data_IF_882614625719
#
_entry.id   IF_882614625719
#
_cell.length_a   1.000
_cell.length_b   1.000
_cell.length_c   1.000
_cell.angle_alpha   90.00
_cell.angle_beta   90.00
_cell.angle_gamma   90.00
#
_symmetry.space_group_name_H-M   'P 1'
#
loop_
_entity.id
_entity.type
_entity.pdbx_description
1 polymer ?
#
# COMPACT_ATOMS: atom_id res chain seq x y z
N UNK A 1 14.56 -20.91 5.67
CA UNK A 1 14.72 -19.91 4.72
C UNK A 1 14.01 -18.97 4.16
N UNK A 2 14.26 -17.79 4.26
CA UNK A 2 12.75 -17.28 3.59
C UNK A 2 12.94 -16.66 1.95
N UNK A 3 11.94 -17.23 1.24
CA UNK A 3 12.21 -18.04 -0.33
C UNK A 3 10.62 -16.76 -0.77
N UNK A 4 10.96 -15.56 -1.03
CA UNK A 4 10.18 -15.21 -1.59
C UNK A 4 8.58 -15.33 -2.98
N UNK A 5 8.98 -16.19 -3.68
CA UNK A 5 8.99 -16.64 -4.94
C UNK A 5 7.67 -17.85 -4.35
N UNK A 6 8.19 -18.63 -3.15
CA UNK A 6 7.44 -19.99 -2.59
C UNK A 6 5.92 -19.33 -1.65
N UNK A 7 6.49 -17.89 -0.68
CA UNK A 7 5.15 -17.37 -0.44
C UNK A 7 4.43 -16.46 -1.44
N UNK A 8 4.65 -15.93 -2.01
CA UNK A 8 4.15 -15.50 -3.76
C UNK A 8 3.11 -16.95 -4.05
N UNK A 9 4.01 -17.84 -4.20
CA UNK A 9 2.75 -18.81 -5.16
C UNK A 9 1.98 -19.27 -3.87
N UNK A 10 1.95 -19.07 -2.54
CA UNK A 10 0.98 -19.86 -1.76
C UNK A 10 -0.21 -18.54 -1.40
N UNK A 11 -0.09 -17.40 -2.13
CA UNK A 11 -1.00 -15.95 -1.86
C UNK A 11 -1.59 -16.21 -3.33
N UNK A 12 -1.00 -16.51 -4.33
CA UNK A 12 -1.52 -16.68 -5.55
C UNK A 12 -2.65 -18.02 -5.74
N UNK A 13 -2.02 -18.69 -4.96
CA UNK A 13 -2.77 -20.41 -4.78
C UNK A 13 -4.11 -20.11 -4.12
N UNK A 14 -4.38 -18.74 -3.44
CA UNK A 14 -5.08 -18.57 -2.51
C UNK A 14 -5.75 -17.67 -2.88
N UNK A 15 -5.77 -17.09 -4.20
CA UNK A 15 -7.07 -16.21 -4.84
C UNK A 15 -6.64 -14.91 -4.08
N UNK A 16 -5.39 -14.19 -4.34
CA UNK A 16 -5.08 -12.82 -3.62
C UNK A 16 -4.91 -11.93 -4.94
N UNK A 17 -5.91 -10.95 -4.92
CA UNK A 17 -5.64 -10.08 -6.31
C UNK A 17 -4.43 -9.33 -6.63
N UNK A 18 -3.63 -9.32 -5.69
CA UNK A 18 -2.08 -8.17 -5.94
C UNK A 18 -1.27 -8.60 -4.80
N UNK A 19 -0.25 -8.47 -4.69
CA UNK A 19 1.19 -8.41 -3.51
C UNK A 19 1.68 -7.21 -3.84
N UNK A 20 1.74 -7.19 -2.13
CA UNK A 20 2.83 -6.27 -1.49
C UNK A 20 4.55 -6.61 -1.04
N UNK A 21 5.41 -6.25 -1.69
CA UNK A 21 6.63 -6.77 -1.32
C UNK A 21 7.42 -5.79 -0.92
N UNK A 22 7.67 -6.00 -0.03
CA UNK A 22 9.07 -4.91 0.72
C UNK A 22 10.19 -5.26 -0.07
N UNK A 23 10.82 -4.07 -0.16
CA UNK A 23 11.83 -3.78 -0.66
C UNK A 23 12.87 -3.07 -0.10
N UNK A 24 12.48 -2.20 0.68
CA UNK A 24 13.15 -1.52 1.92
C UNK A 24 13.95 -2.44 2.90
N UNK A 25 15.72 -2.36 2.51
CA UNK A 25 16.93 -3.04 2.57
C UNK A 25 16.84 -3.04 4.49
N UNK A 26 17.07 -1.83 5.17
CA UNK A 26 17.79 -1.67 6.53
C UNK A 26 16.88 -2.24 7.50
N UNK A 27 15.68 -1.91 7.45
CA UNK A 27 14.58 -2.17 8.60
C UNK A 27 13.80 -3.71 8.44
N UNK A 28 13.60 -3.83 6.73
CA UNK A 28 12.53 -4.45 6.47
C UNK A 28 13.17 -5.62 5.65
N UNK A 29 14.57 -5.93 5.69
CA UNK A 29 15.41 -6.92 4.77
C UNK A 29 14.81 -7.36 3.58
N UNK A 30 14.23 -6.45 3.06
CA UNK A 30 13.95 -6.11 1.57
C UNK A 30 14.50 -6.26 0.51
N UNK A 31 14.27 -6.69 -0.44
CA UNK A 31 15.26 -6.05 -1.86
C UNK A 31 14.26 -5.99 -2.92
N UNK A 32 14.47 -5.34 -3.95
CA UNK A 32 13.78 -4.66 -5.42
C UNK A 32 14.48 -6.51 -6.54
N UNK A 33 14.63 -7.38 -6.18
CA UNK A 33 15.23 -8.57 -6.88
C UNK A 33 14.34 -9.15 -6.51
N UNK A 34 13.18 -9.07 -5.53
CA UNK A 34 11.95 -10.13 -5.11
C UNK A 34 11.42 -9.80 -5.92
N UNK A 35 10.76 -8.71 -6.59
CA UNK A 35 9.63 -8.11 -7.86
C UNK A 35 10.11 -9.40 -8.57
N UNK A 36 11.36 -9.22 -9.18
CA UNK A 36 11.53 -9.83 -10.53
C UNK A 36 11.51 -10.88 -9.93
N UNK A 37 12.03 -11.49 -9.20
CA UNK A 37 11.87 -13.34 -9.21
C UNK A 37 10.79 -13.57 -9.16
N UNK A 38 9.68 -12.84 -8.23
CA UNK A 38 8.54 -13.39 -8.38
C UNK A 38 7.60 -13.24 -9.57
N UNK A 39 7.56 -12.27 -10.37
CA UNK A 39 7.58 -11.77 -11.86
C UNK A 39 7.58 -12.85 -12.89
N UNK A 40 8.46 -13.21 -12.72
CA UNK A 40 9.23 -14.60 -13.75
C UNK A 40 8.00 -15.45 -13.15
N UNK A 41 7.53 -15.93 -12.56
CA UNK A 41 6.54 -16.83 -11.94
C UNK A 41 5.24 -16.95 -12.28
N UNK A 42 4.93 -15.27 -11.52
CA UNK A 42 3.70 -15.09 -11.03
C UNK A 42 2.90 -13.54 -11.63
N UNK A 43 1.91 -14.26 -12.53
CA UNK A 43 1.57 -12.73 -13.39
C UNK A 43 0.33 -12.13 -12.17
N UNK A 44 0.59 -11.78 -11.19
CA UNK A 44 -0.15 -10.80 -10.24
C UNK A 44 0.52 -9.41 -10.30
N UNK A 45 -0.46 -8.41 -9.90
CA UNK A 45 0.30 -7.04 -9.91
C UNK A 45 1.12 -6.83 -8.38
N UNK A 46 2.12 -5.86 -8.57
CA UNK A 46 3.03 -6.21 -7.51
C UNK A 46 2.67 -4.27 -7.25
N UNK A 47 2.83 -4.38 -5.71
CA UNK A 47 2.93 -3.22 -5.16
C UNK A 47 4.54 -3.08 -4.41
N UNK A 48 5.33 -1.86 -4.91
CA UNK A 48 6.47 -2.04 -4.51
C UNK A 48 6.46 -1.16 -2.72
N UNK A 49 6.56 -2.17 -1.95
CA UNK A 49 6.43 -1.61 -0.62
C UNK A 49 8.14 -1.33 -0.18
N UNK A 50 8.00 0.55 0.02
CA UNK A 50 9.26 1.23 0.06
C UNK A 50 9.10 2.54 0.66
N UNK A 51 9.92 2.89 1.24
CA UNK A 51 10.03 4.92 1.33
C UNK A 51 10.41 5.28 -0.29
N UNK A 52 9.13 5.89 -0.44
CA UNK A 52 9.88 7.23 -2.22
C UNK A 52 9.94 8.44 -1.53
N UNK A 53 11.27 8.59 -1.78
CA UNK A 53 11.40 10.10 -1.25
C UNK A 53 12.32 10.32 -2.18
N UNK A 54 12.61 10.06 -3.62
CA UNK A 54 13.55 10.53 -4.93
C UNK A 54 12.33 9.74 -5.88
N UNK A 55 12.24 10.61 -7.02
CA UNK A 55 11.46 10.11 -8.39
C UNK A 55 12.40 9.34 -8.85
N UNK A 56 13.66 9.13 -8.77
CA UNK A 56 14.73 8.46 -9.33
C UNK A 56 13.68 6.81 -8.94
N UNK A 57 13.66 6.72 -7.33
CA UNK A 57 12.73 5.12 -7.09
C UNK A 57 12.04 4.54 -7.95
N UNK A 58 11.25 5.77 -8.49
CA UNK A 58 9.99 4.85 -9.31
C UNK A 58 10.39 3.94 -10.58
N UNK A 59 11.07 4.90 -11.98
CA UNK A 59 11.62 4.07 -12.57
C UNK A 59 12.37 2.66 -12.77
N UNK A 60 12.97 2.94 -11.28
CA UNK A 60 13.81 1.97 -10.51
C UNK A 60 13.04 1.20 -10.45
N UNK A 61 12.43 1.02 -9.41
CA UNK A 61 11.03 -0.17 -9.31
C UNK A 61 10.31 -1.10 -10.13
N UNK A 62 10.24 0.48 -11.15
CA UNK A 62 9.35 -0.16 -12.57
C UNK A 62 10.56 -1.16 -13.34
N UNK A 63 11.79 -0.91 -13.43
CA UNK A 63 12.42 -1.85 -14.20
C UNK A 63 12.85 -3.01 -13.75
N UNK A 64 11.83 -2.89 -12.33
CA UNK A 64 12.09 -4.54 -11.54
C UNK A 64 10.65 -5.19 -11.46
N UNK A 65 10.05 -4.43 -12.31
CA UNK A 65 8.46 -5.02 -12.34
C UNK A 65 7.67 -4.84 -11.83
N UNK A 66 7.87 -3.40 -11.10
CA UNK A 66 6.61 -3.17 -9.91
C UNK A 66 5.26 -2.71 -10.95
N UNK A 67 4.49 -2.66 -10.79
CA UNK A 67 2.95 -2.04 -11.14
C UNK A 67 2.59 -0.87 -10.37
N UNK A 68 2.95 -0.96 -8.67
CA UNK A 68 2.02 0.10 -8.05
C UNK A 68 3.42 0.41 -7.33
N UNK A 69 3.53 1.75 -6.86
CA UNK A 69 4.11 1.95 -5.92
C UNK A 69 3.12 2.65 -4.34
N UNK A 70 4.24 3.27 -3.42
CA UNK A 70 3.63 3.21 -1.93
C UNK A 70 4.01 4.98 -2.19
N UNK A 71 2.92 6.05 -1.23
CA UNK A 71 3.36 7.31 -0.94
C UNK A 71 2.82 7.34 0.31
N UNK A 72 3.68 7.34 1.28
CA UNK A 72 3.29 7.81 3.00
C UNK A 72 3.48 9.29 2.84
N UNK A 73 2.22 10.09 2.78
CA UNK A 73 1.94 11.02 3.14
C UNK A 73 2.70 11.57 4.60
N UNK A 74 2.87 11.14 5.66
CA UNK A 74 3.79 11.08 7.07
C UNK A 74 4.71 11.24 6.90
N UNK A 75 5.83 10.97 5.45
CA UNK A 75 6.59 11.05 5.47
C UNK A 75 7.70 11.29 3.97
N UNK A 76 6.90 12.40 3.60
CA UNK A 76 7.29 13.60 2.38
C UNK A 76 6.92 14.40 3.02
N UNK A 77 6.79 15.45 2.40
CA UNK A 77 6.81 17.15 1.66
C UNK A 77 5.30 16.72 0.83
N UNK A 78 4.40 17.59 0.76
CA UNK A 78 3.16 18.26 0.04
C UNK A 78 4.10 18.20 -1.40
N UNK A 79 5.09 18.59 -1.66
CA UNK A 79 5.76 18.56 -3.41
C UNK A 79 6.14 17.37 -3.46
N UNK A 80 6.67 17.16 -2.60
CA UNK A 80 7.17 15.34 -2.93
C UNK A 80 6.81 14.69 -3.60
N UNK A 81 5.38 14.74 -2.31
CA UNK A 81 4.18 13.59 -2.49
C UNK A 81 3.74 13.57 -3.88
N UNK A 82 3.28 15.15 -4.69
CA UNK A 82 2.86 15.17 -5.84
C UNK A 82 4.00 15.04 -7.10
N UNK A 83 4.88 15.49 -6.70
CA UNK A 83 6.10 15.29 -7.65
C UNK A 83 6.17 13.61 -7.77
N UNK A 84 6.23 13.13 -6.87
CA UNK A 84 5.96 11.74 -6.73
C UNK A 84 5.12 10.88 -7.39
N UNK A 85 3.80 11.21 -7.16
CA UNK A 85 2.85 10.98 -7.86
C UNK A 85 2.59 11.29 -9.15
N UNK A 86 3.29 12.34 -9.53
CA UNK A 86 3.44 12.70 -11.24
C UNK A 86 4.24 12.02 -12.08
N UNK A 87 5.11 11.72 -11.25
CA UNK A 87 6.13 10.57 -12.13
C UNK A 87 5.78 9.05 -12.22
N UNK A 88 5.07 8.84 -11.18
CA UNK A 88 4.45 7.57 -10.97
C UNK A 88 3.37 7.27 -12.43
N UNK A 89 2.56 8.24 -12.86
CA UNK A 89 1.51 8.40 -13.62
C UNK A 89 2.25 8.28 -15.01
N UNK A 90 3.35 8.97 -15.27
CA UNK A 90 4.25 8.73 -16.00
C UNK A 90 4.95 7.38 -16.93
N UNK A 91 4.92 6.37 -16.13
CA UNK A 91 5.67 5.37 -15.76
C UNK A 91 4.09 4.33 -16.40
N UNK A 92 3.19 4.87 -16.08
CA UNK A 92 1.73 4.08 -16.21
C UNK A 92 1.74 2.97 -14.91
N UNK A 93 2.52 3.39 -13.09
CA UNK A 93 1.94 3.12 -12.64
C UNK A 93 0.38 3.41 -11.35
N UNK A 94 0.56 2.51 -10.88
CA UNK A 94 -0.76 2.75 -9.63
C UNK A 94 0.03 3.58 -8.79
N UNK A 95 -0.74 4.31 -8.11
CA UNK A 95 -0.48 4.73 -6.90
C UNK A 95 -1.11 4.52 -5.42
N UNK A 96 -0.36 4.13 -4.55
CA UNK A 96 -1.06 3.96 -3.31
C UNK A 96 -0.38 5.34 -2.34
N UNK A 97 -1.44 6.23 -2.22
CA UNK A 97 -1.59 7.41 -1.04
C UNK A 97 -1.83 6.56 0.63
N UNK A 98 -0.91 6.70 1.03
CA UNK A 98 -0.93 5.92 2.75
C UNK A 98 -1.32 7.33 3.94
N UNK A 99 -2.34 7.51 4.52
CA UNK A 99 -2.73 8.16 5.16
C UNK A 99 -2.77 7.26 6.54
N UNK A 100 -2.56 8.26 7.64
CA UNK A 100 -2.87 8.08 9.48
C UNK A 100 -3.32 9.05 9.54
N UNK A 101 -4.13 9.84 9.31
CA UNK A 101 -4.81 11.34 10.35
C UNK A 101 -5.75 11.50 9.12
N UNK A 102 -7.08 12.18 9.90
CA UNK A 102 -7.77 13.49 9.55
C UNK A 102 -7.17 14.17 8.65
N UNK A 103 -5.81 14.74 8.62
CA UNK A 103 -5.65 16.00 8.09
C UNK A 103 -4.85 15.45 6.92
N UNK A 104 -3.88 14.37 7.20
CA UNK A 104 -3.25 13.75 5.71
C UNK A 104 -4.70 13.20 4.81
N UNK A 105 -5.88 12.59 5.24
CA UNK A 105 -7.03 12.41 4.18
C UNK A 105 -7.50 13.49 3.56
N UNK A 106 -7.27 14.40 4.07
CA UNK A 106 -7.71 16.21 3.56
C UNK A 106 -6.97 16.09 2.22
N UNK A 107 -5.93 16.36 2.44
CA UNK A 107 -4.69 15.93 1.38
C UNK A 107 -4.61 14.98 0.12
N UNK A 108 -5.16 13.79 0.94
CA UNK A 108 -5.05 12.93 0.00
C UNK A 108 -5.91 12.80 -1.17
N UNK A 109 -7.54 13.43 -0.77
CA UNK A 109 -8.10 13.69 -1.73
C UNK A 109 -7.56 14.39 -3.43
N UNK A 110 -6.39 15.03 -2.77
CA UNK A 110 -5.45 15.54 -4.57
C UNK A 110 -5.26 14.59 -5.62
N UNK A 111 -4.69 13.57 -4.51
CA UNK A 111 -4.53 12.63 -5.46
C UNK A 111 -5.77 11.65 -6.18
N UNK A 112 -6.78 12.03 -7.60
CA UNK A 112 -7.53 11.59 -8.02
C UNK A 112 -7.84 10.32 -8.47
N UNK A 113 -6.69 9.76 -8.90
CA UNK A 113 -6.31 8.23 -9.78
C UNK A 113 -5.62 7.45 -8.42
N UNK A 114 -5.29 7.95 -7.47
CA UNK A 114 -4.95 7.04 -6.67
C UNK A 114 -6.19 5.93 -5.49
N UNK A 115 -5.19 5.16 -5.46
CA UNK A 115 -5.65 4.16 -4.22
C UNK A 115 -5.89 5.30 -2.84
N UNK A 116 -6.28 5.10 -1.84
CA UNK A 116 -5.70 5.30 -0.95
C UNK A 116 -5.75 4.00 0.80
N UNK A 117 -4.83 4.47 1.24
CA UNK A 117 -4.65 3.85 2.00
C UNK A 117 -4.60 4.13 3.32
N UNK A 118 -5.36 3.69 3.98
CA UNK A 118 -5.94 4.00 5.64
C UNK A 118 -4.70 3.08 6.89
N UNK A 119 -3.72 3.59 7.15
CA UNK A 119 -3.27 2.60 7.67
C UNK A 119 -3.59 2.69 9.48
N UNK A 120 -4.16 2.17 9.91
CA UNK A 120 -4.16 1.78 11.07
C UNK A 120 -3.12 1.90 12.13
N UNK A 121 -1.56 1.45 11.77
CA UNK A 121 -0.37 1.12 12.49
C UNK A 121 0.15 2.59 12.69
N UNK A 122 0.15 3.28 14.02
CA UNK A 122 0.86 4.51 14.25
C UNK A 122 2.23 4.26 13.91
N UNK A 123 2.78 5.46 13.43
CA UNK A 123 3.99 5.00 12.59
C UNK A 123 5.58 5.72 14.34
N UNK A 124 4.27 6.40 14.99
CA UNK A 124 5.37 6.53 16.42
C UNK A 124 5.50 5.67 17.05
N UNK A 125 4.44 5.46 17.71
CA UNK A 125 4.12 3.86 18.71
C UNK A 125 4.44 2.69 18.37
N UNK A 126 4.03 2.20 16.59
CA UNK A 126 4.17 0.89 16.13
C UNK A 126 2.36 0.15 16.95
N UNK A 127 1.56 1.08 17.36
CA UNK A 127 0.79 0.15 18.11
C UNK A 127 -0.49 0.31 16.48
N UNK A 128 -1.21 -0.72 16.59
CA UNK A 128 -2.69 -0.84 15.81
C UNK A 128 -3.75 -0.52 16.10
N UNK A 129 -4.67 0.49 15.73
CA UNK A 129 -6.30 0.76 16.18
C UNK A 129 -6.92 0.98 14.74
N UNK A 130 -7.90 0.35 14.92
CA UNK A 130 -9.00 -0.27 13.89
C UNK A 130 -9.64 1.10 13.53
N UNK A 131 -10.12 1.88 14.74
CA UNK A 131 -10.52 2.73 14.53
C UNK A 131 -9.94 3.96 13.76
N UNK A 132 -9.18 3.76 13.46
CA UNK A 132 -8.03 5.14 12.45
C UNK A 132 -8.88 5.06 11.06
N UNK A 133 -9.48 3.48 10.88
CA UNK A 133 -10.25 3.50 9.35
C UNK A 133 -11.60 3.93 9.39
N UNK A 134 -12.09 3.96 10.76
CA UNK A 134 -13.74 4.61 10.57
C UNK A 134 -13.75 5.89 10.93
N UNK A 135 -12.83 6.22 11.49
CA UNK A 135 -12.50 8.06 11.45
C UNK A 135 -12.33 8.70 9.88
N UNK A 136 -11.04 8.19 9.19
CA UNK A 136 -10.37 8.82 8.43
C UNK A 136 -11.69 8.56 7.24
N UNK A 137 -12.58 7.29 7.21
CA UNK A 137 -13.33 7.22 6.19
C UNK A 137 -14.43 8.21 5.58
N UNK A 138 -15.28 8.37 7.24
CA UNK A 138 -15.48 9.61 7.06
C UNK A 138 -15.13 10.84 6.09
N UNK A 139 -13.71 11.00 5.79
CA UNK A 139 -13.56 12.24 5.36
C UNK A 139 -12.91 11.96 3.66
N UNK A 140 -13.11 10.55 3.42
CA UNK A 140 -12.70 9.99 2.18
C UNK A 140 -13.86 9.42 1.10
N UNK A 141 -15.17 9.70 1.96
CA UNK A 141 -16.10 9.20 1.00
C UNK A 141 -16.90 9.14 0.04
N UNK A 142 -16.26 10.67 -0.22
CA UNK A 142 -16.36 11.49 -1.66
C UNK A 142 -15.35 11.03 -2.91
N UNK A 143 -14.09 10.26 -2.30
CA UNK A 143 -12.89 9.83 -3.07
C UNK A 143 -13.80 8.72 -4.15
N UNK A 144 -13.14 9.15 -5.45
CA UNK A 144 -13.41 8.35 -6.45
C UNK A 144 -12.83 6.84 -6.48
N UNK A 145 -11.62 6.69 -5.88
CA UNK A 145 -10.74 5.45 -6.03
C UNK A 145 -11.15 4.76 -5.11
N UNK A 146 -10.63 3.42 -4.97
CA UNK A 146 -10.56 2.30 -3.97
C UNK A 146 -10.35 3.14 -3.17
N UNK A 147 -10.13 2.51 -1.72
CA UNK A 147 -9.83 2.70 -0.45
C UNK A 147 -9.85 1.50 0.46
N UNK A 148 -8.31 1.46 0.83
CA UNK A 148 -7.56 0.48 1.18
C UNK A 148 -7.94 0.65 2.73
N UNK A 149 -7.90 -0.22 3.96
CA UNK A 149 -7.89 -0.97 5.00
C UNK A 149 -5.85 -1.43 5.44
N UNK A 150 -5.53 -1.00 5.91
CA UNK A 150 -4.49 -1.55 6.39
C UNK A 150 -3.85 -1.67 7.70
N UNK A 151 -2.86 -2.86 8.24
CA UNK A 151 -2.61 -3.72 9.69
C UNK A 151 -3.59 -2.96 10.56
N UNK A 152 -3.39 -4.04 11.25
CA UNK A 152 -4.10 -4.31 12.61
C UNK A 152 -5.55 -5.23 12.28
N UNK A 153 -5.94 -5.53 11.21
CA UNK A 153 -6.81 -6.62 11.10
C UNK A 153 -6.20 -7.82 11.21
N UNK A 154 -7.02 -8.70 12.21
CA UNK A 154 -6.69 -10.19 13.06
C UNK A 154 -7.40 -11.04 12.81
N UNK A 155 -8.66 -10.64 12.66
CA UNK A 155 -9.92 -11.54 12.30
C UNK A 155 -10.84 -11.39 11.22
N UNK A 156 -11.46 -12.29 10.83
CA UNK A 156 -12.74 -12.53 10.04
C UNK A 156 -13.79 -11.65 10.33
N UNK A 157 -14.22 -11.36 11.75
CA UNK A 157 -14.97 -10.52 11.66
C UNK A 157 -14.97 -9.33 11.88
N UNK A 158 -13.29 -8.65 12.11
CA UNK A 158 -13.04 -7.24 11.91
C UNK A 158 -12.78 -6.80 10.51
N UNK A 159 -12.78 -7.74 9.65
CA UNK A 159 -12.72 -7.58 8.46
C UNK A 159 -14.26 -7.23 7.80
N UNK A 160 -15.10 -7.98 8.09
CA UNK A 160 -16.48 -8.17 7.57
C UNK A 160 -17.30 -6.86 8.79
N UNK A 161 -17.13 -6.34 9.79
CA UNK A 161 -17.68 -5.22 10.35
C UNK A 161 -17.00 -3.99 9.86
N UNK A 162 -15.47 -3.93 9.14
CA UNK A 162 -15.09 -3.14 8.66
C UNK A 162 -16.01 -2.85 6.96
N UNK A 163 -15.81 -3.82 6.87
CA UNK A 163 -16.36 -4.02 4.75
C UNK A 163 -18.19 -3.34 5.14
N UNK A 164 -18.44 -3.75 6.58
CA UNK A 164 -20.22 -3.44 6.50
C UNK A 164 -20.63 -1.90 7.01
N UNK A 165 -19.44 -1.09 7.76
CA UNK A 165 -19.48 -0.33 8.34
C UNK A 165 -19.14 1.08 7.00
N UNK A 166 -18.04 0.48 6.74
CA UNK A 166 -17.03 1.61 5.23
C UNK A 166 -17.08 1.27 4.10
N UNK A 167 -17.95 0.35 3.87
CA UNK A 167 -18.29 -0.20 2.33
C UNK A 167 -16.78 -0.62 2.01
N UNK A 168 -15.86 -0.40 2.82
CA UNK A 168 -13.92 -0.83 2.02
C UNK A 168 -13.85 -2.12 2.23
N UNK A 169 -13.46 -2.67 0.89
CA UNK A 169 -13.84 -3.83 0.22
C UNK A 169 -12.42 -4.58 -0.17
N UNK A 170 -11.40 -3.66 -0.16
CA UNK A 170 -10.08 -4.15 -0.53
C UNK A 170 -8.72 -3.75 1.05
N UNK A 171 -8.46 -4.54 1.26
CA UNK A 171 -7.37 -5.11 2.51
C UNK A 171 -5.76 -5.17 2.49
N UNK A 172 -5.33 -4.40 2.88
CA UNK A 172 -3.43 -4.69 2.83
C UNK A 172 -3.33 -5.89 4.10
N UNK A 173 -2.92 -6.34 3.88
CA UNK A 173 -2.62 -7.57 5.11
C UNK A 173 -1.46 -8.53 4.98
N UNK A 174 -0.58 -8.52 6.54
CA UNK A 174 0.71 -9.31 5.79
C UNK A 174 1.01 -9.86 7.56
N UNK A 175 0.69 -9.66 8.71
CA UNK A 175 1.25 -9.56 10.07
C UNK A 175 0.28 -11.03 10.39
N UNK A 176 -0.76 -11.22 9.88
CA UNK A 176 -2.22 -11.89 10.22
C UNK A 176 -2.23 -12.90 9.45
N UNK A 177 -1.12 -13.44 8.52
CA UNK A 177 -1.51 -14.05 7.42
C UNK A 177 -0.17 -15.23 7.76
#
# INVERSE_FOLDING_TARGET
NYNPVEIADIYNSNNVTCLSVLTEEDYFLGNLIHISKIKEKINLPILCKDFFIDKFQIPLAKSYGADAILIILAGVSDNLANDLYEEALKYKMSVIVEVHTVDEAKKALNFKEALIGINNRNLKTLKTDINTTYDIHNVLINHDGPLISESGIKTKEELLDLKDKTSINTFLIGESL
#
